data_IF_259918526131
#
_entry.id   IF_259918526131
#
_cell.length_a   1.000
_cell.length_b   1.000
_cell.length_c   1.000
_cell.angle_alpha   90.00
_cell.angle_beta   90.00
_cell.angle_gamma   90.00
#
_symmetry.space_group_name_H-M   'P 1'
#
loop_
_entity.id
_entity.type
_entity.pdbx_description
1 polymer ?
#
# COMPACT_ATOMS: atom_id res chain seq x y z
N UNK A 1 58.70 31.34 -63.91
CA UNK A 1 57.43 31.86 -63.89
C UNK A 1 56.78 30.71 -63.23
N UNK A 2 56.19 30.35 -62.28
CA UNK A 2 54.91 30.88 -61.47
C UNK A 2 54.35 29.72 -60.92
N UNK A 3 53.54 29.34 -60.05
CA UNK A 3 52.55 28.66 -59.42
C UNK A 3 52.71 27.58 -58.69
N UNK A 4 52.33 26.74 -57.88
CA UNK A 4 51.48 27.55 -56.77
C UNK A 4 51.54 26.24 -56.14
N UNK A 5 51.90 26.09 -54.48
CA UNK A 5 52.00 24.77 -53.56
C UNK A 5 50.39 24.79 -53.88
N UNK A 6 50.16 23.58 -53.43
CA UNK A 6 49.08 22.44 -53.15
C UNK A 6 49.10 22.21 -51.53
N UNK A 7 48.06 22.81 -50.71
CA UNK A 7 47.69 21.89 -49.17
C UNK A 7 47.27 20.48 -49.42
N UNK A 8 47.62 19.83 -48.68
CA UNK A 8 47.51 18.37 -48.18
C UNK A 8 45.80 18.07 -47.17
N UNK A 9 45.28 17.73 -48.22
CA UNK A 9 43.96 17.23 -47.88
C UNK A 9 43.64 15.43 -46.46
N UNK A 10 43.96 16.01 -45.96
CA UNK A 10 43.35 14.65 -44.45
C UNK A 10 41.83 14.05 -45.00
N UNK A 11 42.09 12.77 -45.37
CA UNK A 11 40.95 11.92 -45.73
C UNK A 11 40.31 12.02 -44.02
N UNK A 12 39.61 12.08 -44.05
CA UNK A 12 38.26 11.71 -42.98
C UNK A 12 37.04 10.42 -43.53
N UNK A 13 36.74 9.30 -43.44
CA UNK A 13 36.18 8.62 -43.84
C UNK A 13 34.55 9.02 -43.69
N UNK A 14 33.67 9.73 -44.66
CA UNK A 14 32.36 9.98 -44.99
C UNK A 14 31.39 8.72 -43.50
N UNK A 15 30.67 9.27 -43.11
CA UNK A 15 29.31 8.59 -42.77
C UNK A 15 28.54 8.42 -44.38
N UNK A 16 28.48 6.56 -44.41
CA UNK A 16 26.84 6.59 -44.77
C UNK A 16 25.89 6.07 -44.02
N UNK A 17 24.96 6.23 -43.82
CA UNK A 17 23.59 5.49 -43.22
C UNK A 17 23.56 4.61 -43.66
N UNK A 18 23.30 2.78 -42.73
CA UNK A 18 22.09 2.32 -42.68
C UNK A 18 21.79 2.44 -41.61
N UNK A 19 20.61 2.69 -41.36
CA UNK A 19 19.73 3.11 -40.45
C UNK A 19 19.17 1.19 -39.91
N UNK A 20 19.75 0.92 -39.24
CA UNK A 20 19.48 -0.10 -38.41
C UNK A 20 18.09 0.35 -37.72
N UNK A 21 16.94 0.61 -38.37
CA UNK A 21 15.29 0.64 -37.32
C UNK A 21 15.57 -0.75 -36.59
N UNK A 22 15.91 -0.49 -34.98
CA UNK A 22 15.82 -1.26 -34.00
C UNK A 22 14.55 -2.44 -33.86
N UNK A 23 14.31 -3.04 -34.69
CA UNK A 23 12.93 -3.35 -34.53
C UNK A 23 12.31 -4.10 -32.81
N UNK A 24 11.61 -3.34 -32.03
CA UNK A 24 11.27 -4.13 -30.93
C UNK A 24 11.47 -5.75 -31.08
N UNK A 25 12.47 -5.90 -29.84
CA UNK A 25 12.79 -7.49 -29.60
C UNK A 25 11.82 -8.13 -29.72
N UNK A 26 11.50 -9.27 -30.55
CA UNK A 26 11.01 -10.17 -30.16
C UNK A 26 11.46 -11.32 -29.08
N UNK A 27 11.38 -10.94 -27.68
CA UNK A 27 12.78 -12.01 -26.98
C UNK A 27 11.78 -13.69 -27.17
N UNK A 28 12.63 -14.84 -27.66
CA UNK A 28 12.50 -15.85 -27.75
C UNK A 28 11.55 -16.23 -26.20
N UNK A 29 10.54 -17.04 -25.61
CA UNK A 29 10.12 -17.25 -24.97
C UNK A 29 10.86 -17.66 -24.06
N UNK A 30 11.08 -18.10 -22.47
CA UNK A 30 11.57 -18.40 -21.94
C UNK A 30 10.77 -19.20 -20.71
N UNK A 31 11.19 -20.62 -20.32
CA UNK A 31 10.48 -21.15 -19.07
C UNK A 31 10.70 -20.60 -17.55
N UNK A 32 9.75 -20.14 -16.67
CA UNK A 32 9.41 -19.82 -15.31
C UNK A 32 10.89 -20.73 -14.85
N UNK A 33 11.53 -20.41 -13.71
CA UNK A 33 12.11 -20.66 -12.74
C UNK A 33 10.85 -21.59 -12.27
N UNK A 34 11.51 -22.89 -11.22
CA UNK A 34 10.87 -23.50 -9.94
C UNK A 34 9.72 -22.48 -9.21
N UNK A 35 8.18 -23.00 -9.03
CA UNK A 35 8.35 -24.28 -9.24
C UNK A 35 7.08 -24.46 -10.43
N UNK A 36 7.27 -23.59 -11.05
CA UNK A 36 6.47 -23.12 -12.07
C UNK A 36 7.34 -23.73 -13.38
N UNK A 37 8.06 -24.81 -13.63
CA UNK A 37 8.78 -25.70 -14.40
C UNK A 37 8.98 -26.71 -14.40
N UNK A 38 7.87 -27.55 -13.62
CA UNK A 38 7.33 -29.05 -13.51
C UNK A 38 7.25 -29.62 -14.87
N UNK A 39 7.82 -30.92 -15.22
CA UNK A 39 7.53 -30.98 -16.75
C UNK A 39 6.00 -32.16 -16.54
N UNK A 40 5.44 -32.75 -15.01
CA UNK A 40 4.27 -33.13 -15.54
C UNK A 40 3.33 -32.31 -15.57
N UNK A 41 3.20 -30.93 -15.70
CA UNK A 41 2.34 -29.92 -15.83
C UNK A 41 1.95 -30.07 -16.89
N UNK A 42 0.31 -29.97 -17.38
CA UNK A 42 -0.49 -29.97 -18.93
C UNK A 42 -1.07 -28.69 -19.07
N UNK A 43 -0.60 -27.87 -18.65
CA UNK A 43 -1.04 -26.56 -19.59
C UNK A 43 0.79 -25.39 -19.33
N UNK A 44 0.35 -24.70 -20.28
CA UNK A 44 1.49 -23.39 -20.23
C UNK A 44 0.99 -22.16 -20.43
N UNK A 45 0.99 -21.23 -19.18
CA UNK A 45 0.45 -19.79 -19.36
C UNK A 45 1.68 -19.01 -20.10
N UNK A 46 1.65 -18.21 -21.14
CA UNK A 46 2.88 -17.28 -22.13
C UNK A 46 2.35 -16.00 -21.44
N UNK A 47 3.40 -15.28 -20.90
CA UNK A 47 2.97 -13.83 -20.09
C UNK A 47 3.59 -13.08 -21.05
N UNK A 48 3.05 -11.88 -21.36
CA UNK A 48 2.94 -10.65 -22.35
C UNK A 48 4.56 -10.41 -22.52
N UNK A 49 5.45 -10.91 -21.22
CA UNK A 49 6.68 -10.60 -21.43
C UNK A 49 7.56 -11.87 -21.80
N UNK A 50 7.06 -12.82 -22.26
CA UNK A 50 7.35 -13.94 -23.39
C UNK A 50 8.00 -14.81 -22.17
N UNK A 51 7.03 -14.93 -20.93
CA UNK A 51 7.73 -15.95 -19.61
C UNK A 51 6.53 -17.07 -19.79
N UNK A 52 6.56 -18.26 -19.86
CA UNK A 52 5.91 -19.69 -20.28
C UNK A 52 5.96 -20.08 -18.50
N UNK A 53 4.41 -20.14 -18.53
CA UNK A 53 4.63 -20.79 -16.31
C UNK A 53 4.12 -22.29 -16.82
N UNK A 54 4.50 -23.57 -16.65
CA UNK A 54 3.75 -24.61 -16.32
C UNK A 54 3.31 -25.04 -15.21
N UNK A 55 2.26 -25.23 -15.60
CA UNK A 55 1.19 -25.60 -14.46
C UNK A 55 0.09 -26.77 -14.33
N UNK A 56 -0.92 -26.55 -13.74
CA UNK A 56 -2.28 -27.84 -14.21
C UNK A 56 -3.75 -27.19 -14.22
N UNK A 57 -4.14 -27.88 -14.97
CA UNK A 57 -5.86 -27.23 -15.32
C UNK A 57 -6.66 -27.55 -14.52
N UNK A 58 -7.00 -28.55 -13.48
CA UNK A 58 -7.00 -28.88 -12.85
C UNK A 58 -6.95 -27.92 -11.31
N UNK A 59 -5.62 -27.73 -11.39
CA UNK A 59 -5.45 -26.57 -9.65
C UNK A 59 -6.62 -25.49 -10.68
N UNK A 60 -6.07 -24.75 -11.64
CA UNK A 60 -6.55 -23.69 -12.26
C UNK A 60 -7.84 -23.56 -12.40
N UNK A 61 -8.47 -24.72 -12.34
CA UNK A 61 -10.12 -24.56 -12.51
C UNK A 61 -10.19 -24.71 -11.55
N UNK A 62 -10.22 -25.30 -10.36
CA UNK A 62 -10.66 -25.16 -8.98
C UNK A 62 -10.71 -24.05 -8.17
N UNK A 63 -9.20 -22.76 -9.01
CA UNK A 63 -9.06 -21.92 -8.42
C UNK A 63 -10.16 -20.59 -9.28
N UNK A 64 -10.47 -20.72 -10.38
CA UNK A 64 -10.81 -19.77 -11.32
C UNK A 64 -12.01 -20.57 -12.28
N UNK A 65 -13.27 -19.94 -12.06
CA UNK A 65 -14.27 -20.01 -12.92
C UNK A 65 -13.68 -20.34 -14.67
N UNK A 66 -13.45 -19.05 -14.27
CA UNK A 66 -12.91 -18.01 -16.30
C UNK A 66 -12.27 -19.25 -16.90
N UNK A 67 -10.89 -20.20 -15.96
CA UNK A 67 -10.29 -21.23 -16.58
C UNK A 67 -10.97 -22.51 -16.71
N UNK A 68 -12.05 -22.91 -15.56
CA UNK A 68 -12.92 -24.13 -15.50
C UNK A 68 -13.74 -24.10 -17.40
N UNK A 69 -14.27 -22.58 -17.10
CA UNK A 69 -14.92 -22.66 -18.51
C UNK A 69 -14.30 -22.95 -19.85
N UNK A 70 -13.35 -22.30 -20.00
CA UNK A 70 -12.57 -22.44 -21.09
C UNK A 70 -11.86 -23.59 -21.41
N UNK A 71 -11.59 -24.14 -20.26
CA UNK A 71 -11.33 -25.51 -20.72
C UNK A 71 -12.34 -26.52 -21.24
N UNK A 72 -13.59 -26.11 -20.58
CA UNK A 72 -15.18 -27.31 -21.22
C UNK A 72 -15.18 -26.92 -22.13
N UNK A 73 -14.91 -25.66 -23.24
CA UNK A 73 -15.31 -25.53 -24.35
C UNK A 73 -14.75 -26.44 -25.44
N UNK A 74 -15.10 -26.59 -26.61
CA UNK A 74 -14.67 -27.65 -27.40
C UNK A 74 -13.19 -26.76 -28.26
N UNK A 75 -12.51 -27.41 -27.84
CA UNK A 75 -11.24 -27.15 -29.03
C UNK A 75 -11.26 -26.71 -30.54
N UNK A 76 -10.55 -26.27 -30.80
CA UNK A 76 -10.66 -26.59 -32.65
C UNK A 76 -9.91 -27.37 -33.05
N UNK A 77 -10.44 -28.22 -34.08
CA UNK A 77 -9.90 -29.14 -34.51
C UNK A 77 -8.35 -29.14 -35.55
N UNK A 78 -7.31 -30.21 -35.40
CA UNK A 78 -6.38 -29.36 -35.92
C UNK A 78 -6.54 -29.33 -37.45
N UNK A 79 -7.73 -29.16 -37.87
CA UNK A 79 -8.07 -28.60 -39.58
C UNK A 79 -8.31 -27.41 -39.42
N UNK A 80 -8.71 -26.43 -38.36
CA UNK A 80 -9.28 -25.50 -38.43
C UNK A 80 -8.20 -23.95 -38.47
N UNK A 81 -7.06 -24.51 -39.10
CA UNK A 81 -6.10 -22.89 -39.30
C UNK A 81 -5.39 -22.66 -38.08
N UNK A 82 -6.28 -22.79 -37.01
CA UNK A 82 -5.81 -21.97 -35.84
C UNK A 82 -4.85 -23.04 -35.23
N UNK A 83 -3.55 -22.44 -35.25
CA UNK A 83 -2.34 -22.85 -34.74
C UNK A 83 -2.39 -22.72 -33.38
N UNK A 84 -3.28 -24.33 -32.52
CA UNK A 84 -2.56 -24.03 -30.98
C UNK A 84 -1.58 -24.22 -30.93
N UNK A 85 -0.95 -23.08 -30.02
CA UNK A 85 0.93 -23.37 -30.30
C UNK A 85 0.78 -24.21 -29.34
N UNK A 86 1.56 -25.19 -29.21
CA UNK A 86 2.23 -26.03 -28.48
C UNK A 86 3.40 -26.08 -28.10
N UNK A 87 3.93 -26.65 -26.61
CA UNK A 87 5.27 -26.80 -26.39
C UNK A 87 5.48 -27.78 -25.45
N UNK A 88 5.79 -28.56 -26.11
CA UNK A 88 6.31 -30.13 -25.33
C UNK A 88 4.82 -30.33 -25.11
N UNK A 89 4.58 -30.66 -26.39
CA UNK A 89 2.99 -31.11 -26.34
C UNK A 89 1.84 -30.62 -25.62
N UNK A 90 1.95 -29.80 -25.15
CA UNK A 90 1.30 -29.09 -23.62
C UNK A 90 0.98 -27.56 -24.58
N UNK A 91 -0.61 -27.87 -24.48
CA UNK A 91 -0.95 -26.36 -24.83
C UNK A 91 -0.57 -25.26 -24.24
N UNK A 92 -0.38 -23.86 -24.56
CA UNK A 92 -0.03 -22.74 -24.66
C UNK A 92 -1.18 -21.77 -24.68
N UNK A 93 -1.38 -21.32 -23.24
CA UNK A 93 -2.50 -20.19 -23.29
C UNK A 93 -1.98 -18.85 -23.39
N UNK A 94 -2.07 -17.84 -24.22
CA UNK A 94 -1.58 -16.50 -23.94
C UNK A 94 -1.88 -15.26 -22.76
N UNK A 95 -1.49 -15.14 -21.92
CA UNK A 95 -2.25 -14.11 -20.89
C UNK A 95 -1.74 -12.73 -21.28
N UNK A 96 -2.44 -11.26 -20.72
CA UNK A 96 -1.63 -10.10 -20.91
C UNK A 96 -1.05 -9.93 -19.53
N UNK A 97 -0.97 -10.55 -18.62
CA UNK A 97 -0.31 -9.94 -17.29
C UNK A 97 1.12 -10.60 -17.59
N UNK A 98 1.85 -9.47 -16.99
CA UNK A 98 3.28 -9.85 -17.25
C UNK A 98 3.91 -10.98 -15.69
N UNK A 99 5.14 -11.57 -16.26
CA UNK A 99 5.83 -12.97 -15.33
C UNK A 99 5.99 -12.56 -13.93
N UNK A 100 5.92 -11.26 -13.72
CA UNK A 100 5.62 -11.30 -12.02
C UNK A 100 4.38 -11.65 -11.24
N UNK A 101 3.20 -11.03 -12.15
CA UNK A 101 1.67 -11.14 -11.49
C UNK A 101 1.36 -12.26 -11.42
N UNK A 102 1.30 -13.07 -12.56
CA UNK A 102 1.02 -14.46 -12.59
C UNK A 102 1.92 -15.52 -11.86
N UNK A 103 3.10 -15.05 -11.82
CA UNK A 103 3.81 -16.21 -10.52
C UNK A 103 2.77 -15.71 -9.34
N UNK A 104 2.90 -14.08 -8.91
CA UNK A 104 2.25 -14.58 -7.41
C UNK A 104 0.84 -15.02 -7.42
N UNK A 105 -0.16 -14.57 -8.58
CA UNK A 105 -1.35 -15.80 -9.02
C UNK A 105 -1.23 -16.69 -8.49
N UNK A 106 -0.62 -17.56 -9.16
CA UNK A 106 -0.33 -19.24 -9.34
C UNK A 106 0.03 -19.69 -8.09
N UNK A 107 1.19 -18.62 -7.25
CA UNK A 107 1.09 -18.81 -6.37
C UNK A 107 0.24 -19.14 -4.91
N UNK A 108 -0.82 -18.15 -5.16
CA UNK A 108 -1.69 -18.42 -4.14
C UNK A 108 -2.81 -19.53 -4.80
N UNK A 109 -2.85 -20.34 -5.95
CA UNK A 109 -3.24 -21.26 -6.44
C UNK A 109 -2.77 -22.49 -6.36
N UNK A 110 -1.48 -22.68 -5.81
CA UNK A 110 -0.74 -23.84 -5.74
C UNK A 110 -0.67 -24.24 -4.35
N UNK A 111 -0.84 -25.70 -4.11
CA UNK A 111 -1.21 -26.61 -3.16
C UNK A 111 0.14 -26.34 -1.98
N UNK A 112 0.96 -26.71 -3.34
CA UNK A 112 2.37 -27.31 -2.47
C UNK A 112 3.16 -26.38 -1.27
N UNK A 113 3.38 -26.85 -0.59
CA UNK A 113 3.84 -26.68 0.60
C UNK A 113 4.99 -25.83 0.22
N UNK A 114 5.74 -26.29 -0.47
CA UNK A 114 7.15 -25.39 -0.82
C UNK A 114 6.82 -24.14 -1.76
N UNK A 115 5.91 -23.10 -1.42
CA UNK A 115 5.58 -21.93 -2.20
C UNK A 115 5.28 -21.11 -0.25
N UNK A 116 6.24 -20.36 -0.02
CA UNK A 116 5.70 -19.12 0.63
C UNK A 116 4.90 -18.03 0.38
N UNK A 117 3.97 -17.71 1.59
CA UNK A 117 3.28 -16.67 0.70
C UNK A 117 3.79 -15.39 0.01
N UNK A 118 3.00 -15.57 -1.31
CA UNK A 118 3.78 -14.50 -1.99
C UNK A 118 4.28 -13.16 -1.58
N UNK A 119 5.19 -12.74 -1.38
CA UNK A 119 5.70 -11.22 -1.54
C UNK A 119 4.98 -10.42 -2.12
N UNK A 120 4.42 -9.13 -1.81
CA UNK A 120 3.82 -7.95 -2.34
C UNK A 120 4.34 -7.35 -1.99
N UNK A 121 5.81 -6.26 -3.05
CA UNK A 121 6.13 -5.93 -3.07
C UNK A 121 6.08 -4.26 -2.51
N UNK A 122 5.13 -3.81 -3.56
CA UNK A 122 4.14 -2.47 -3.04
C UNK A 122 2.51 -2.86 -3.38
N UNK A 123 2.30 -1.38 -3.69
CA UNK A 123 0.85 -1.37 -4.04
C UNK A 123 0.08 -1.67 -5.53
N UNK A 124 1.37 -1.07 -6.09
CA UNK A 124 1.13 -1.30 -7.83
C UNK A 124 1.38 -2.64 -8.22
N UNK A 125 1.81 -3.60 -7.22
CA UNK A 125 1.92 -4.97 -7.46
C UNK A 125 0.61 -5.50 -7.37
N UNK A 126 0.34 -5.45 -6.02
CA UNK A 126 -0.88 -5.55 -5.49
C UNK A 126 -2.16 -5.37 -6.64
N UNK A 127 -2.31 -4.54 -6.87
CA UNK A 127 -3.65 -3.45 -7.69
C UNK A 127 -3.45 -4.85 -8.95
N UNK A 128 -2.10 -5.13 -9.48
CA UNK A 128 -1.64 -5.73 -10.48
C UNK A 128 -2.25 -6.97 -10.52
N UNK A 129 -2.15 -7.68 -9.30
CA UNK A 129 -2.18 -9.12 -8.85
C UNK A 129 -4.15 -9.31 -8.73
N UNK A 130 -4.98 -7.68 -7.61
CA UNK A 130 -6.21 -7.71 -7.98
C UNK A 130 -6.94 -7.99 -9.33
N UNK A 131 -6.48 -6.90 -10.23
CA UNK A 131 -6.84 -6.71 -11.04
C UNK A 131 -6.91 -8.19 -12.25
N UNK A 132 -5.57 -9.21 -12.19
CA UNK A 132 -5.69 -9.65 -12.72
C UNK A 132 -6.58 -11.20 -11.64
N UNK A 133 -7.09 -10.98 -10.92
CA UNK A 133 -7.66 -11.99 -9.81
C UNK A 133 -8.85 -11.71 -10.56
N UNK A 134 -9.44 -10.31 -10.54
CA UNK A 134 -10.83 -9.77 -10.63
C UNK A 134 -11.18 -10.49 -12.80
N UNK A 135 -10.39 -10.05 -13.42
CA UNK A 135 -9.92 -10.80 -14.94
C UNK A 135 -10.25 -12.41 -14.48
N UNK A 136 -9.91 -13.01 -13.95
CA UNK A 136 -10.00 -14.87 -13.74
C UNK A 136 -11.08 -15.26 -13.08
N UNK A 137 -11.60 -14.03 -12.41
CA UNK A 137 -12.59 -14.53 -11.42
C UNK A 137 -12.30 -15.63 -10.51
N UNK A 138 -11.24 -15.03 -9.90
CA UNK A 138 -10.15 -15.80 -8.27
C UNK A 138 -10.55 -15.06 -7.23
N UNK A 139 -11.89 -15.07 -7.01
CA UNK A 139 -12.33 -13.91 -5.59
C UNK A 139 -11.78 -14.52 -4.41
N UNK A 140 -11.26 -15.78 -4.11
CA UNK A 140 -10.18 -15.95 -3.22
C UNK A 140 -9.32 -15.36 -2.99
N UNK A 141 -8.33 -15.37 -3.85
CA UNK A 141 -7.20 -14.52 -4.25
C UNK A 141 -6.82 -13.50 -3.85
N UNK A 142 -8.09 -12.84 -4.86
CA UNK A 142 -8.44 -11.02 -3.96
C UNK A 142 -8.61 -11.24 -2.50
N UNK A 143 -9.29 -11.73 -2.31
CA UNK A 143 -9.95 -11.60 -0.66
C UNK A 143 -8.15 -11.90 0.13
N UNK A 144 -7.77 -12.47 -0.16
CA UNK A 144 -6.36 -12.94 0.71
C UNK A 144 -5.16 -11.55 0.45
N UNK A 145 -5.02 -10.65 -0.86
CA UNK A 145 -4.24 -10.01 -1.41
C UNK A 145 -4.95 -8.50 -0.49
N UNK A 146 -6.11 -8.35 -0.60
CA UNK A 146 -6.63 -7.46 0.27
C UNK A 146 -6.49 -7.40 1.67
N UNK A 147 -6.59 -8.63 2.28
CA UNK A 147 -5.91 -8.79 3.65
C UNK A 147 -4.29 -8.41 3.94
N UNK A 148 -3.70 -8.58 2.77
CA UNK A 148 -2.05 -8.79 3.01
C UNK A 148 -2.11 -6.90 2.93
N UNK A 149 -2.87 -5.91 2.74
CA UNK A 149 -2.49 -4.65 2.35
C UNK A 149 -2.58 -4.04 3.98
N UNK A 150 -3.31 -4.74 4.76
CA UNK A 150 -3.16 -3.73 5.96
C UNK A 150 -1.90 -4.42 6.85
N UNK A 151 -0.42 -4.81 6.20
CA UNK A 151 0.44 -4.76 6.73
C UNK A 151 1.13 -3.81 7.01
N UNK A 152 1.68 -3.52 8.31
CA UNK A 152 2.71 -1.76 8.37
C UNK A 152 3.29 -1.51 7.81
N UNK A 153 3.93 -2.25 6.28
CA UNK A 153 4.79 -1.52 5.44
C UNK A 153 3.65 -0.87 4.63
N UNK A 154 2.32 -1.56 4.24
CA UNK A 154 1.84 -0.21 3.62
C UNK A 154 1.13 0.55 4.21
N UNK A 155 0.28 -0.04 5.50
CA UNK A 155 -0.19 1.36 5.94
C UNK A 155 0.29 2.56 6.45
N UNK A 156 2.05 2.36 6.68
CA UNK A 156 3.11 3.27 7.48
C UNK A 156 3.42 4.46 6.10
N UNK A 157 3.13 3.51 4.43
CA UNK A 157 3.23 4.57 3.61
C UNK A 157 2.71 5.05 2.96
N UNK A 158 2.01 4.01 2.70
CA UNK A 158 0.34 4.51 1.72
C UNK A 158 -1.23 4.83 2.23
N UNK A 159 -1.71 4.93 3.83
CA UNK A 159 -2.60 4.43 4.37
C UNK A 159 -3.67 5.04 3.56
N UNK A 160 -3.93 5.97 2.70
CA UNK A 160 -5.10 6.60 1.94
C UNK A 160 -5.44 5.43 0.72
N UNK A 161 -3.84 4.87 -0.19
CA UNK A 161 -4.29 4.06 -0.63
C UNK A 161 -4.35 2.69 -0.55
N UNK A 162 -4.41 2.36 0.77
CA UNK A 162 -5.11 0.93 1.36
C UNK A 162 -6.46 1.04 1.74
N UNK A 163 -6.49 2.17 2.28
CA UNK A 163 -7.93 2.59 2.53
C UNK A 163 -8.77 2.30 1.15
N UNK A 164 -8.63 3.25 0.49
CA UNK A 164 -9.39 3.37 -1.50
C UNK A 164 -9.40 1.68 -1.46
N UNK A 165 -7.99 0.82 -1.42
CA UNK A 165 -8.22 -0.92 -2.20
C UNK A 165 -9.20 -1.17 -1.29
N UNK A 166 -9.05 -1.07 -0.05
CA UNK A 166 -9.69 -1.71 1.00
C UNK A 166 -11.44 -1.90 0.26
N UNK A 167 -11.52 -0.79 0.67
CA UNK A 167 -13.19 0.26 0.09
C UNK A 167 -13.77 -0.29 -1.18
N UNK A 168 -12.92 -0.10 -2.33
CA UNK A 168 -12.96 -0.97 -3.62
C UNK A 168 -13.45 -2.72 -3.58
N UNK A 169 -12.49 -2.86 -2.73
CA UNK A 169 -13.09 -4.48 -2.78
C UNK A 169 -14.27 -4.82 -1.39
N UNK A 170 -15.05 -4.08 -0.83
CA UNK A 170 -15.74 -3.98 0.30
C UNK A 170 -14.93 -5.14 1.28
N UNK A 171 -13.59 -4.86 1.88
CA UNK A 171 -13.80 -5.30 2.90
C UNK A 171 -13.59 -4.78 4.30
N UNK A 172 -14.19 -4.84 4.84
CA UNK A 172 -14.92 -4.04 5.86
C UNK A 172 -13.82 -3.88 6.81
N UNK A 173 -13.44 -5.24 7.32
CA UNK A 173 -12.61 -5.22 8.53
C UNK A 173 -10.74 -4.14 8.09
N UNK A 174 -10.62 -4.36 7.02
CA UNK A 174 -9.12 -3.78 6.28
C UNK A 174 -9.87 -2.69 5.87
N UNK A 175 -10.77 -1.76 5.69
CA UNK A 175 -11.46 -0.86 5.04
C UNK A 175 -11.26 0.35 7.04
N UNK A 176 -11.58 -0.61 7.57
CA UNK A 176 -11.61 -0.12 9.45
C UNK A 176 -10.43 0.01 10.09
N UNK A 177 -9.41 -0.90 9.25
CA UNK A 177 -7.94 -0.94 10.08
C UNK A 177 -7.46 0.23 8.99
N UNK A 178 -7.59 0.99 8.08
CA UNK A 178 -6.95 1.67 7.08
C UNK A 178 -7.67 3.04 7.80
N UNK A 179 -8.52 3.07 7.77
CA UNK A 179 -9.46 4.44 8.69
C UNK A 179 -9.11 4.81 9.89
N UNK A 180 -8.68 3.64 10.58
CA UNK A 180 -8.28 3.83 12.13
C UNK A 180 -6.65 4.49 11.68
N UNK A 181 -5.78 3.82 11.06
CA UNK A 181 -4.78 4.16 11.02
C UNK A 181 -5.00 5.76 10.15
N UNK A 182 -5.88 6.08 9.29
CA UNK A 182 -5.69 7.38 8.97
C UNK A 182 -6.04 8.52 10.13
N UNK A 183 -6.46 8.68 11.25
CA UNK A 183 -6.74 9.21 12.51
C UNK A 183 -5.08 9.72 12.45
N UNK A 184 -3.84 8.95 12.20
CA UNK A 184 -2.47 9.51 13.16
C UNK A 184 -2.52 11.19 11.81
N UNK A 185 -3.75 11.20 11.02
CA UNK A 185 -3.13 12.38 10.08
C UNK A 185 -4.44 13.57 9.94
N UNK A 186 -3.94 14.75 10.27
CA UNK A 186 -5.09 15.89 9.83
C UNK A 186 -6.27 15.39 8.54
N UNK A 187 -7.38 15.53 8.41
CA UNK A 187 -8.31 15.10 7.16
C UNK A 187 -8.17 15.46 5.60
N UNK A 188 -7.15 16.58 5.73
CA UNK A 188 -7.14 17.23 4.65
C UNK A 188 -5.28 16.90 4.51
N UNK A 189 -4.09 16.53 4.75
CA UNK A 189 -3.16 15.62 5.05
C UNK A 189 -2.76 14.89 3.60
N UNK A 190 -3.61 13.85 3.86
CA UNK A 190 -3.25 12.93 2.98
C UNK A 190 -3.44 13.51 1.60
N UNK A 191 -2.47 13.16 0.63
CA UNK A 191 -2.50 13.33 -0.88
C UNK A 191 -3.36 12.49 -1.57
N UNK A 192 -4.30 13.38 -2.81
CA UNK A 192 -4.55 12.56 -3.98
C UNK A 192 -4.21 11.13 -4.76
N UNK A 193 -4.82 9.78 -4.67
CA UNK A 193 -4.01 9.14 -4.96
C UNK A 193 -5.04 8.10 -5.98
N UNK A 194 -4.37 7.91 -6.95
CA UNK A 194 -5.38 6.87 -8.21
C UNK A 194 -6.30 6.01 -7.91
N UNK A 195 -6.35 5.45 -6.88
CA UNK A 195 -7.16 4.67 -5.85
C UNK A 195 -8.24 5.36 -5.84
N UNK A 196 -8.63 6.15 -5.24
CA UNK A 196 -9.43 6.84 -5.27
C UNK A 196 -10.69 7.34 -6.00
N UNK A 197 -10.38 6.71 -7.61
CA UNK A 197 -11.26 7.45 -8.31
C UNK A 197 -12.22 5.91 -8.70
N UNK A 198 -11.88 4.47 -7.85
CA UNK A 198 -12.89 3.46 -7.83
C UNK A 198 -13.46 3.41 -6.45
N UNK A 199 -13.65 4.74 -5.75
CA UNK A 199 -14.68 4.61 -5.00
C UNK A 199 -15.64 5.11 -5.23
N UNK A 200 -16.77 5.43 -4.62
CA UNK A 200 -17.63 6.87 -4.53
C UNK A 200 -17.11 7.85 -3.62
N UNK A 201 -17.67 8.99 -4.42
CA UNK A 201 -17.47 10.18 -3.06
C UNK A 201 -17.93 9.62 -1.43
N UNK A 202 -19.20 9.05 -1.84
CA UNK A 202 -20.16 8.34 -0.37
C UNK A 202 -19.03 7.65 0.28
N UNK A 203 -18.20 6.61 -0.40
CA UNK A 203 -17.04 5.94 0.50
C UNK A 203 -15.96 6.96 0.90
N UNK A 204 -15.59 7.71 0.39
CA UNK A 204 -14.76 8.93 0.90
C UNK A 204 -15.50 10.35 1.89
N UNK A 205 -16.24 10.39 1.67
CA UNK A 205 -17.38 11.44 2.70
C UNK A 205 -17.48 10.11 3.99
N UNK A 206 -17.58 9.20 3.73
CA UNK A 206 -17.68 8.33 5.72
C UNK A 206 -16.79 8.55 5.98
N UNK A 207 -15.47 8.45 5.39
CA UNK A 207 -13.86 8.56 6.18
C UNK A 207 -14.08 9.92 6.41
N UNK A 208 -14.10 10.74 5.61
CA UNK A 208 -14.19 12.20 6.49
C UNK A 208 -15.07 12.85 7.74
N UNK A 209 -16.06 12.09 7.50
CA UNK A 209 -17.30 11.75 8.87
C UNK A 209 -17.02 11.18 10.35
N UNK A 210 -16.44 9.92 9.80
CA UNK A 210 -15.94 9.16 10.53
C UNK A 210 -14.84 9.96 11.23
N UNK A 211 -13.78 10.34 10.65
CA UNK A 211 -12.37 11.13 11.24
C UNK A 211 -13.25 12.02 12.12
N UNK A 212 -14.01 12.90 11.99
CA UNK A 212 -14.73 14.14 12.61
C UNK A 212 -15.13 13.85 13.61
N UNK A 213 -16.08 12.54 13.67
CA UNK A 213 -16.85 11.96 14.87
C UNK A 213 -15.45 11.76 16.30
N UNK A 214 -14.00 10.96 15.86
CA UNK A 214 -13.44 10.24 16.40
C UNK A 214 -12.61 11.68 17.05
N UNK A 215 -13.09 12.57 16.34
CA UNK A 215 -12.09 14.27 16.89
C UNK A 215 -13.09 14.96 17.77
N UNK A 216 -14.02 14.81 17.44
CA UNK A 216 -15.28 15.05 18.55
C UNK A 216 -14.90 14.28 19.88
N UNK A 217 -15.05 12.92 19.85
CA UNK A 217 -14.95 12.00 20.59
C UNK A 217 -14.08 11.95 21.86
N UNK A 218 -12.79 12.79 21.31
CA UNK A 218 -11.66 12.84 22.32
C UNK A 218 -12.30 13.83 23.19
N UNK A 219 -13.04 14.65 22.87
CA UNK A 219 -13.64 15.30 24.19
C UNK A 219 -13.83 15.05 25.64
N UNK A 220 -13.92 13.48 24.79
CA UNK A 220 -14.51 12.89 26.51
C UNK A 220 -13.23 12.34 27.20
N UNK A 221 -12.29 13.00 26.72
CA UNK A 221 -10.84 13.09 27.79
C UNK A 221 -10.98 13.55 28.64
N UNK A 222 -11.54 14.91 28.75
CA UNK A 222 -11.53 15.47 29.73
C UNK A 222 -12.11 15.03 31.21
N UNK A 223 -12.82 13.94 31.18
CA UNK A 223 -13.35 13.64 32.70
C UNK A 223 -11.81 12.32 33.43
N UNK A 224 -11.23 12.32 32.22
CA UNK A 224 -10.28 11.66 33.15
C UNK A 224 -8.87 11.93 33.09
N UNK A 225 -8.72 12.95 33.48
CA UNK A 225 -7.54 13.95 33.52
C UNK A 225 -7.41 13.94 35.43
N UNK A 226 -8.24 13.43 36.03
CA UNK A 226 -7.79 13.25 37.60
C UNK A 226 -7.28 11.72 37.54
N UNK A 227 -7.69 10.70 36.64
CA UNK A 227 -7.02 9.61 36.44
C UNK A 227 -5.74 9.45 35.82
N UNK A 228 -5.82 10.03 34.98
CA UNK A 228 -4.59 10.34 33.92
C UNK A 228 -3.85 11.81 33.68
N UNK A 229 -3.20 11.92 34.87
CA UNK A 229 -3.06 13.92 34.83
C UNK A 229 -1.71 13.77 34.11
N UNK A 230 -1.67 15.12 33.35
CA UNK A 230 -0.79 15.62 32.49
C UNK A 230 0.50 15.55 33.10
N UNK A 231 1.48 15.53 32.61
CA UNK A 231 2.81 15.21 33.08
C UNK A 231 3.84 16.66 33.64
N UNK A 232 4.00 17.23 34.06
CA UNK A 232 4.21 18.51 34.08
C UNK A 232 5.46 18.77 33.30
N UNK A 233 5.82 19.85 32.46
CA UNK A 233 6.51 20.54 31.51
C UNK A 233 7.59 21.34 31.91
N UNK A 234 7.45 21.55 33.28
CA UNK A 234 8.69 22.20 34.15
C UNK A 234 9.00 21.50 35.24
N UNK A 235 10.00 21.88 36.04
CA UNK A 235 10.45 21.83 37.12
C UNK A 235 10.32 22.39 38.41
N UNK A 236 10.44 21.88 39.89
CA UNK A 236 10.26 22.85 41.08
C UNK A 236 10.95 24.29 41.01
N UNK A 237 12.28 24.30 40.56
CA UNK A 237 13.09 25.79 40.04
C UNK A 237 12.61 26.40 39.26
N UNK A 238 11.94 26.08 37.97
CA UNK A 238 11.52 27.10 37.43
C UNK A 238 9.71 27.58 37.65
N UNK A 239 9.20 26.85 38.58
CA UNK A 239 8.04 27.40 39.19
C UNK A 239 8.77 28.43 40.65
N UNK A 240 9.30 28.14 41.16
CA UNK A 240 9.20 29.16 41.95
C UNK A 240 10.30 30.24 41.32
N UNK A 241 10.79 30.56 40.89
CA UNK A 241 11.02 31.21 39.79
C UNK A 241 10.01 32.46 38.70
N UNK A 242 9.28 31.73 38.64
CA UNK A 242 8.41 32.27 38.26
C UNK A 242 7.83 31.90 36.48
N UNK A 243 8.82 31.40 36.15
CA UNK A 243 9.04 30.51 34.66
C UNK A 243 8.22 30.20 33.87
N UNK A 244 7.30 29.54 35.18
CA UNK A 244 6.47 28.55 34.38
C UNK A 244 5.13 29.33 34.14
N UNK A 245 4.49 29.66 32.98
CA UNK A 245 4.08 30.83 32.19
C UNK A 245 2.43 29.51 31.86
N UNK A 246 2.36 28.55 31.42
CA UNK A 246 1.82 28.03 31.31
C UNK A 246 0.23 27.17 32.12
N UNK A 247 -0.90 27.51 32.26
CA UNK A 247 -1.69 27.02 33.31
C UNK A 247 -2.34 25.72 32.76
N UNK A 248 -2.51 24.67 33.68
CA UNK A 248 -3.01 23.20 33.49
C UNK A 248 -4.24 23.47 32.71
N UNK A 249 -4.76 24.46 32.72
CA UNK A 249 -6.12 24.34 31.73
C UNK A 249 -5.65 24.88 30.52
N UNK A 250 -4.87 25.20 30.19
CA UNK A 250 -4.35 25.65 28.83
C UNK A 250 -3.61 24.53 28.06
N UNK A 251 -3.09 24.01 29.07
CA UNK A 251 -2.34 22.72 28.22
C UNK A 251 -3.25 21.27 27.87
N UNK A 252 -3.84 21.46 28.93
CA UNK A 252 -5.51 20.46 28.94
C UNK A 252 -6.01 20.73 27.64
N UNK A 253 -6.46 21.87 27.20
CA UNK A 253 -6.82 22.50 26.30
C UNK A 253 -6.10 22.08 24.65
N UNK A 254 -5.11 22.46 24.80
CA UNK A 254 -3.56 22.32 24.20
C UNK A 254 -3.59 20.74 23.58
N UNK A 255 -3.85 19.69 24.59
CA UNK A 255 -3.80 18.26 24.29
C UNK A 255 -4.83 17.82 23.32
N UNK A 256 -5.83 18.37 23.78
CA UNK A 256 -7.35 17.83 23.10
C UNK A 256 -8.01 18.61 21.84
N UNK A 257 -6.92 20.02 22.06
CA UNK A 257 -7.12 20.70 20.14
C UNK A 257 -5.85 19.80 19.15
N UNK A 258 -4.94 19.07 20.13
CA UNK A 258 -4.16 18.56 18.68
C UNK A 258 -5.10 17.53 18.46
N UNK A 259 -5.36 16.44 19.59
CA UNK A 259 -6.01 15.16 19.18
C UNK A 259 -7.03 14.99 18.36
N UNK A 260 -7.83 16.18 18.86
CA UNK A 260 -9.29 16.76 17.81
C UNK A 260 -8.60 16.36 16.15
N UNK A 261 -7.37 17.26 15.96
CA UNK A 261 -7.16 17.54 14.25
C UNK A 261 -6.15 15.94 14.17
N UNK A 262 -5.64 15.09 15.06
CA UNK A 262 -5.20 13.82 14.82
C UNK A 262 -5.63 12.98 15.86
N UNK A 263 -6.64 12.25 15.69
CA UNK A 263 -7.35 11.43 16.95
C UNK A 263 -6.58 10.18 17.22
N UNK A 264 -4.98 10.36 18.07
CA UNK A 264 -4.47 9.33 18.13
C UNK A 264 -3.42 9.73 18.78
N UNK A 265 -3.33 8.90 19.96
CA UNK A 265 -1.90 9.65 20.84
C UNK A 265 -0.40 9.80 20.31
N UNK A 266 -0.17 8.92 19.32
CA UNK A 266 1.02 9.61 18.64
C UNK A 266 1.14 10.96 18.25
N UNK A 267 -0.05 11.79 18.14
CA UNK A 267 -0.20 12.90 17.94
C UNK A 267 0.45 14.05 18.85
N UNK A 268 0.80 13.64 20.16
CA UNK A 268 1.11 14.54 20.80
C UNK A 268 2.64 14.26 21.25
N UNK A 269 3.70 13.33 20.17
CA UNK A 269 4.82 13.05 20.01
C UNK A 269 5.62 13.69 18.54
N UNK A 270 4.19 14.53 18.28
CA UNK A 270 4.72 15.13 17.34
C UNK A 270 5.84 16.37 18.07
N UNK A 271 7.01 16.55 17.19
CA UNK A 271 7.92 17.12 17.61
C UNK A 271 7.56 19.04 17.78
N UNK A 272 6.76 19.31 16.35
CA UNK A 272 6.59 20.82 16.38
C UNK A 272 5.39 21.47 17.83
N UNK A 273 4.88 20.25 18.06
CA UNK A 273 3.32 20.32 19.09
C UNK A 273 4.18 20.66 20.68
N UNK A 274 5.28 19.49 20.75
CA UNK A 274 5.82 19.54 22.01
C UNK A 274 6.74 20.70 21.86
N UNK A 275 7.68 21.44 21.17
CA UNK A 275 8.34 22.14 20.86
C UNK A 275 7.68 23.76 21.66
N UNK A 276 6.42 23.99 21.13
CA UNK A 276 5.24 24.68 20.91
C UNK A 276 5.31 24.63 23.01
N UNK A 277 4.75 23.88 23.39
CA UNK A 277 4.12 23.50 24.97
C UNK A 277 5.14 23.78 25.51
N UNK A 278 6.49 23.37 25.11
CA UNK A 278 7.91 23.74 26.08
C UNK A 278 8.02 25.10 26.11
N UNK A 279 8.07 25.56 24.88
CA UNK A 279 8.09 27.08 25.29
C UNK A 279 7.31 28.07 25.69
N UNK A 280 6.10 27.72 25.50
CA UNK A 280 4.73 28.06 26.10
C UNK A 280 4.94 28.36 27.71
N UNK A 281 5.32 26.87 28.04
CA UNK A 281 5.64 27.23 29.95
C UNK A 281 6.64 27.53 30.10
N UNK A 282 7.55 27.97 29.32
CA UNK A 282 9.00 28.67 29.81
C UNK A 282 9.76 27.94 30.83
N UNK A 283 9.81 26.66 30.10
CA UNK A 283 10.80 26.11 30.77
C UNK A 283 12.13 26.08 30.32
N UNK A 284 13.37 25.58 31.41
CA UNK A 284 14.46 26.16 31.46
C UNK A 284 15.49 24.73 30.43
N UNK A 285 16.61 25.03 30.18
CA UNK A 285 17.16 23.89 29.06
C UNK A 285 17.05 22.14 29.48
N UNK A 286 17.07 21.93 30.80
CA UNK A 286 16.83 20.53 31.41
C UNK A 286 15.37 20.23 31.57
N UNK A 287 14.63 21.04 31.49
CA UNK A 287 13.14 20.77 31.28
C UNK A 287 12.93 20.24 29.80
N UNK A 288 13.14 21.26 28.80
CA UNK A 288 13.48 21.14 27.32
C UNK A 288 13.94 19.92 26.62
N UNK A 289 15.04 19.23 27.39
CA UNK A 289 15.45 18.10 27.58
C UNK A 289 14.44 16.61 28.06
N UNK A 290 14.00 16.89 28.90
CA UNK A 290 13.33 15.92 30.10
C UNK A 290 11.59 15.69 29.60
N UNK A 291 11.11 16.75 28.55
CA UNK A 291 9.85 17.11 28.55
C UNK A 291 9.34 16.00 27.27
N UNK A 292 10.39 15.73 26.38
CA UNK A 292 9.64 14.61 25.41
C UNK A 292 9.90 13.31 26.05
N UNK A 293 10.60 12.92 26.94
CA UNK A 293 10.74 11.54 27.59
C UNK A 293 9.46 11.46 28.65
N UNK A 294 8.69 12.16 28.93
CA UNK A 294 8.19 12.39 30.05
C UNK A 294 6.51 12.11 28.85
N UNK A 295 6.26 13.06 28.14
CA UNK A 295 5.31 13.07 27.14
C UNK A 295 5.06 11.77 26.60
N UNK A 296 6.33 10.88 26.41
CA UNK A 296 6.91 9.55 25.24
C UNK A 296 5.86 8.56 26.53
N UNK A 297 5.94 8.51 27.60
CA UNK A 297 6.20 7.50 28.65
C UNK A 297 4.20 7.98 29.04
N UNK A 298 3.65 9.39 29.15
CA UNK A 298 2.55 9.22 29.27
C UNK A 298 1.80 9.27 28.12
N UNK A 299 1.96 9.21 27.27
CA UNK A 299 1.34 8.23 25.42
C UNK A 299 1.15 6.78 25.73
N UNK A 300 1.81 6.57 26.38
CA UNK A 300 1.79 4.57 26.78
C UNK A 300 -0.02 5.01 27.38
N UNK A 301 0.42 5.65 29.00
CA UNK A 301 -0.43 4.98 29.53
C UNK A 301 -2.16 5.44 29.06
N UNK A 302 -1.86 6.87 28.10
CA UNK A 302 -3.25 7.68 27.68
C UNK A 302 -3.67 6.56 26.35
N UNK A 303 -2.97 5.70 25.54
CA UNK A 303 -3.49 4.96 24.67
C UNK A 303 -4.74 4.27 24.46
N UNK A 304 -4.71 3.57 25.61
CA UNK A 304 -5.87 2.66 26.07
C UNK A 304 -6.78 3.15 25.98
N UNK A 305 -7.13 4.30 27.16
CA UNK A 305 -8.07 5.14 27.25
C UNK A 305 -8.29 5.96 26.16
N UNK A 306 -8.12 6.46 25.36
CA UNK A 306 -8.18 7.26 23.74
C UNK A 306 -8.66 5.82 23.14
N UNK A 307 -8.05 4.90 22.74
CA UNK A 307 -8.47 3.70 21.79
C UNK A 307 -9.51 3.59 21.91
N UNK A 308 -10.30 2.96 23.18
CA UNK A 308 -11.59 2.81 24.05
C UNK A 308 -12.70 4.07 23.46
N UNK A 309 -12.30 5.08 23.92
CA UNK A 309 -13.23 6.22 23.26
C UNK A 309 -13.29 5.94 21.99
N UNK A 310 -12.43 5.97 20.93
CA UNK A 310 -12.11 5.96 19.67
C UNK A 310 -12.95 4.38 18.94
N UNK A 311 -12.66 3.18 20.03
CA UNK A 311 -13.25 2.15 19.55
C UNK A 311 -15.04 2.16 19.24
N UNK A 312 -15.60 2.85 20.03
CA UNK A 312 -16.88 3.65 20.07
C UNK A 312 -17.42 3.97 18.87
N UNK A 313 -16.59 4.72 17.88
CA UNK A 313 -16.67 5.42 17.06
C UNK A 313 -17.02 4.82 15.83
N UNK A 314 -18.24 3.96 14.45
CA UNK A 314 -18.04 3.15 14.20
C UNK A 314 -18.07 3.76 12.85
N UNK A 315 -17.54 3.09 11.99
CA UNK A 315 -17.07 3.62 10.52
C UNK A 315 -18.47 3.15 9.22
N UNK A 316 -19.35 3.67 9.34
CA UNK A 316 -20.21 3.28 8.65
C UNK A 316 -19.71 2.58 7.01
N UNK A 317 -19.79 0.98 7.10
CA UNK A 317 -19.31 0.75 5.53
C UNK A 317 -20.75 0.21 4.96
N UNK A 318 -21.05 0.35 3.58
CA UNK A 318 -22.52 -0.28 3.43
C UNK A 318 -21.99 -1.58 3.04
N UNK A 319 -22.41 -2.56 3.44
CA UNK A 319 -22.22 -4.17 2.85
C UNK A 319 -23.69 -3.77 1.16
N UNK A 320 -23.63 -3.62 0.41
CA UNK A 320 -24.30 -4.03 -0.60
C UNK A 320 -24.30 -5.52 -1.15
#
# INVERSE_FOLDING_TARGET
>A
MSESAQPTQQLSPERTNASSELNPRCMAPVDADSPFNRPHADVILRTSDSVDFRFYKLLLSLASPFFANMFALPQPGPLDGAANQTKYDIPIIPVSEKSAVIRKLLSFCSPVYDTDVPALENLDIVMSVLDAADKYDMKRVGKFVVKMITAPQFLEQEPMRVFAIACRYRAEAETTIAARYMLRFAAWEPAYVAELDFISGSDYQRLIKYHASCGQAVGQLVRLWSTFPLPPLDCKFCRKKGLSRLSLKDYQDSVIDALRIRPCVETLLNPEWIETMVRKAGSCPGCRDRAPRKIQDYTKELAVPLDEIISQIRLEIKSY
#
